data_IF_839135952463
#
_entry.id   IF_839135952463
#
_cell.length_a   1.000
_cell.length_b   1.000
_cell.length_c   1.000
_cell.angle_alpha   90.00
_cell.angle_beta   90.00
_cell.angle_gamma   90.00
#
_symmetry.space_group_name_H-M   'P 1'
#
loop_
_entity.id
_entity.type
_entity.pdbx_description
1 polymer ?
#
# COMPACT_ATOMS: atom_id res chain seq x y z
N UNK A 1 12.87 12.66 3.75
CA UNK A 1 12.08 11.72 4.25
C UNK A 1 12.25 10.23 3.80
N UNK A 2 13.21 9.52 4.77
CA UNK A 2 13.75 8.11 4.53
C UNK A 2 12.26 7.01 4.39
N UNK A 3 11.65 6.85 3.08
CA UNK A 3 10.38 6.37 3.04
C UNK A 3 10.84 4.73 3.80
N UNK A 4 10.11 4.63 5.07
CA UNK A 4 10.38 3.07 5.48
C UNK A 4 9.07 2.41 4.65
N UNK A 5 9.27 1.74 3.84
CA UNK A 5 8.74 0.63 3.32
C UNK A 5 7.59 -0.04 4.57
N UNK A 6 6.27 0.68 4.75
CA UNK A 6 5.93 -0.41 5.68
C UNK A 6 5.43 -1.72 5.49
N UNK A 7 5.76 -2.47 5.96
CA UNK A 7 5.70 -3.60 6.88
C UNK A 7 4.90 -4.63 7.43
N UNK A 8 3.73 -5.28 6.72
CA UNK A 8 2.41 -5.76 7.29
C UNK A 8 2.97 -6.97 7.74
N UNK A 9 2.60 -7.80 9.32
CA UNK A 9 3.21 -8.61 9.64
C UNK A 9 1.94 -9.84 10.11
N UNK A 10 1.82 -10.58 9.33
CA UNK A 10 0.52 -11.76 9.74
C UNK A 10 0.75 -12.59 10.66
N UNK A 11 0.43 -12.54 12.19
CA UNK A 11 0.50 -13.43 13.04
C UNK A 11 -1.02 -14.51 13.32
N UNK A 12 -0.52 -15.56 13.99
CA UNK A 12 -1.26 -16.62 14.07
C UNK A 12 -1.58 -16.28 15.32
N UNK A 13 -2.69 -16.12 16.04
CA UNK A 13 -2.78 -16.10 17.28
C UNK A 13 -2.52 -17.26 18.17
N UNK A 14 -1.70 -17.25 19.08
CA UNK A 14 -1.50 -18.66 19.89
C UNK A 14 -2.47 -19.02 21.02
N UNK A 15 -2.96 -20.41 21.24
CA UNK A 15 -4.13 -21.12 21.98
C UNK A 15 -3.50 -21.00 23.46
N UNK A 16 -3.86 -21.59 24.29
CA UNK A 16 -3.46 -21.41 26.07
C UNK A 16 -2.37 -21.92 26.35
N UNK A 17 -1.20 -20.99 26.34
CA UNK A 17 -0.32 -21.15 27.28
C UNK A 17 1.17 -21.12 25.82
N UNK A 18 0.32 -20.74 24.29
CA UNK A 18 1.01 -20.43 23.49
C UNK A 18 1.20 -19.19 23.01
N UNK A 19 2.77 -19.06 22.41
CA UNK A 19 2.95 -17.26 21.73
C UNK A 19 2.70 -17.45 20.44
N UNK A 20 2.16 -16.75 20.03
CA UNK A 20 1.55 -16.44 18.73
C UNK A 20 3.10 -16.15 18.10
N UNK A 21 2.69 -16.97 16.22
CA UNK A 21 3.45 -17.58 15.45
C UNK A 21 3.30 -16.34 14.10
N UNK A 22 4.27 -16.08 13.96
CA UNK A 22 4.48 -15.19 12.49
C UNK A 22 4.18 -16.19 11.48
N UNK A 23 3.28 -15.99 10.41
CA UNK A 23 3.04 -16.81 9.27
C UNK A 23 3.74 -16.25 8.58
N UNK A 24 3.52 -14.63 8.01
CA UNK A 24 3.90 -14.03 6.49
C UNK A 24 4.19 -13.09 7.16
N UNK A 25 5.08 -11.73 5.98
CA UNK A 25 5.14 -10.90 6.21
C UNK A 25 5.08 -9.88 4.95
N UNK A 26 4.73 -8.78 4.59
CA UNK A 26 4.47 -8.24 3.63
C UNK A 26 4.54 -6.70 3.04
N UNK A 27 5.11 -6.59 2.30
CA UNK A 27 6.33 -5.25 2.22
C UNK A 27 5.53 -4.68 0.96
N UNK A 28 4.74 -3.25 1.43
CA UNK A 28 3.52 -2.14 0.97
C UNK A 28 4.54 -1.63 -0.18
N UNK A 29 4.34 -1.34 -0.99
CA UNK A 29 5.15 -0.03 -1.98
C UNK A 29 4.47 1.10 -1.84
N UNK A 30 4.66 2.43 -1.52
CA UNK A 30 4.56 3.74 -1.16
C UNK A 30 4.64 3.99 -2.37
N UNK A 31 5.15 3.78 -3.72
CA UNK A 31 4.74 4.67 -4.78
C UNK A 31 3.85 5.03 -5.60
N UNK A 32 2.69 4.25 -5.39
CA UNK A 32 1.73 4.75 -6.19
C UNK A 32 1.00 6.02 -5.27
N UNK A 33 1.32 5.91 -3.87
CA UNK A 33 1.01 6.95 -2.70
C UNK A 33 1.39 8.16 -3.11
N UNK A 34 2.84 8.57 -3.69
CA UNK A 34 3.50 10.08 -4.45
C UNK A 34 2.30 10.41 -5.48
N UNK A 35 1.86 9.98 -5.93
CA UNK A 35 0.83 10.28 -7.23
C UNK A 35 -0.62 10.19 -7.22
N UNK A 36 -0.81 9.11 -6.11
CA UNK A 36 -2.85 8.84 -5.98
C UNK A 36 -2.94 8.58 -4.62
N UNK A 37 -4.16 9.42 -4.65
CA UNK A 37 -4.79 9.69 -3.32
C UNK A 37 -5.25 7.93 -2.48
N UNK A 38 -5.33 7.50 -3.37
CA UNK A 38 -5.83 5.97 -2.84
C UNK A 38 -5.55 4.90 -3.53
N UNK A 39 -5.05 4.01 -3.03
CA UNK A 39 -4.28 2.32 -3.65
C UNK A 39 -4.39 1.62 -2.93
N UNK A 40 -5.12 0.75 -4.00
CA UNK A 40 -5.79 -0.75 -3.26
C UNK A 40 -4.92 -1.71 -4.53
N UNK A 41 -4.43 -2.59 -3.57
CA UNK A 41 -3.52 -3.80 -3.97
C UNK A 41 -3.52 -4.81 -3.50
N UNK A 42 -3.47 -5.51 -4.14
CA UNK A 42 -3.26 -7.17 -3.26
C UNK A 42 -1.70 -7.54 -3.82
N UNK A 43 -1.09 -8.21 -2.80
CA UNK A 43 0.20 -8.76 -2.16
C UNK A 43 0.35 -10.20 -1.78
N UNK A 44 1.07 -11.02 -2.31
CA UNK A 44 1.54 -11.88 -2.01
C UNK A 44 2.22 -12.29 -0.62
N UNK A 45 1.31 -12.90 0.52
CA UNK A 45 2.13 -13.55 1.95
C UNK A 45 3.49 -14.42 1.54
N UNK A 46 4.41 -13.03 2.07
CA UNK A 46 6.04 -14.11 1.88
C UNK A 46 6.40 -14.60 3.55
N UNK A 47 7.12 -15.67 3.30
CA UNK A 47 7.48 -16.23 4.79
C UNK A 47 9.44 -15.86 4.80
N UNK A 48 10.04 -14.76 4.32
CA UNK A 48 11.42 -14.57 3.96
C UNK A 48 10.98 -14.58 2.22
N UNK A 49 11.84 -16.04 2.30
CA UNK A 49 11.90 -15.80 0.31
C UNK A 49 10.54 -16.29 -0.28
N UNK A 50 10.24 -17.50 0.84
CA UNK A 50 9.29 -18.22 0.06
C UNK A 50 7.83 -17.86 0.31
N UNK A 51 6.60 -17.99 -0.31
CA UNK A 51 5.61 -17.78 -1.19
C UNK A 51 4.69 -18.54 0.32
N UNK A 52 3.97 -17.92 1.25
CA UNK A 52 3.47 -18.83 1.86
C UNK A 52 2.24 -19.14 1.29
N UNK A 53 1.78 -18.87 0.52
CA UNK A 53 0.13 -19.00 0.04
C UNK A 53 -0.91 -18.22 0.85
N UNK A 54 -1.50 -17.44 0.17
CA UNK A 54 -2.07 -16.22 0.44
C UNK A 54 -2.01 -15.13 0.24
N UNK A 55 -3.04 -14.08 0.33
CA UNK A 55 -3.24 -12.53 -0.36
C UNK A 55 -3.84 -11.14 0.51
N UNK A 56 -2.59 -10.76 0.96
CA UNK A 56 -2.68 -9.38 1.64
C UNK A 56 -3.55 -8.34 0.62
N UNK A 57 -5.03 -8.33 0.87
CA UNK A 57 -5.51 -7.01 -0.14
C UNK A 57 -5.29 -6.07 1.22
N UNK A 58 -5.10 -5.08 0.80
CA UNK A 58 -4.89 -3.35 1.45
C UNK A 58 -5.48 -2.62 0.92
N UNK A 59 -5.87 -1.60 1.23
CA UNK A 59 -6.38 -0.13 1.31
C UNK A 59 -6.15 0.94 1.59
N UNK A 60 -5.15 1.27 1.19
CA UNK A 60 -4.62 2.70 1.59
C UNK A 60 -5.20 4.35 1.18
N UNK A 61 -5.28 5.16 2.37
CA UNK A 61 -6.29 6.62 1.69
C UNK A 61 -5.54 7.73 2.58
N UNK A 62 -4.73 8.22 1.44
CA UNK A 62 -3.94 9.75 2.36
C UNK A 62 -4.92 11.23 1.90
N UNK A 63 -5.01 12.41 2.88
CA UNK A 63 -5.43 13.10 2.40
C UNK A 63 -5.49 14.01 1.12
N UNK A 64 -3.70 13.99 1.39
CA UNK A 64 -3.07 14.72 0.31
C UNK A 64 -1.64 14.25 -0.41
N UNK A 65 -1.34 13.54 -1.18
CA UNK A 65 -0.58 12.86 -2.07
C UNK A 65 0.81 13.23 -1.72
N UNK A 66 1.93 12.57 -1.08
CA UNK A 66 2.85 12.27 -0.20
C UNK A 66 3.81 13.38 -0.85
N UNK A 67 3.77 13.48 -2.41
CA UNK A 67 4.84 14.36 -2.91
C UNK A 67 4.43 15.62 -2.72
N UNK A 68 3.37 16.35 -2.59
CA UNK A 68 3.17 17.85 -2.25
C UNK A 68 3.05 18.75 -3.43
N UNK A 69 1.73 19.02 -3.26
CA UNK A 69 1.37 20.16 -4.34
C UNK A 69 2.11 20.47 -5.93
N UNK A 70 2.72 19.18 -5.68
CA UNK A 70 2.80 19.02 -7.69
C UNK A 70 1.74 18.58 -8.11
N UNK A 71 0.57 20.06 -8.30
CA UNK A 71 -0.12 19.67 -9.39
C UNK A 71 0.72 19.62 -10.88
N UNK A 72 0.88 18.26 -11.27
CA UNK A 72 1.03 17.76 -12.96
C UNK A 72 -0.11 18.48 -13.37
N UNK A 73 -0.18 19.70 -13.54
CA UNK A 73 -1.10 20.46 -14.64
C UNK A 73 -1.15 19.83 -15.93
N UNK A 74 -2.17 18.93 -16.01
CA UNK A 74 -2.42 17.30 -16.83
C UNK A 74 -3.39 18.95 -18.04
N UNK A 75 -2.68 19.16 -19.02
CA UNK A 75 -3.29 20.31 -19.72
C UNK A 75 -3.98 19.12 -20.97
N UNK A 76 -5.34 19.40 -20.38
CA UNK A 76 -6.48 18.29 -21.11
C UNK A 76 -6.66 19.33 -22.44
N UNK A 77 -7.11 19.32 -23.78
CA UNK A 77 -7.78 20.13 -24.54
C UNK A 77 -8.88 19.90 -24.14
N UNK A 78 -9.33 20.87 -22.97
CA UNK A 78 -10.30 21.76 -22.77
C UNK A 78 -11.47 22.20 -23.64
N UNK A 79 -12.40 20.98 -24.24
CA UNK A 79 -13.64 22.01 -25.30
C UNK A 79 -14.26 22.84 -24.25
N UNK A 80 -13.56 24.39 -24.55
CA UNK A 80 -14.29 25.96 -24.09
C UNK A 80 -15.30 25.97 -25.34
N UNK A 81 -16.83 25.57 -24.72
CA UNK A 81 -17.83 26.44 -25.51
C UNK A 81 -18.04 27.81 -24.76
N UNK A 82 -17.77 28.61 -25.88
CA UNK A 82 -18.13 30.34 -25.39
C UNK A 82 -19.72 30.04 -25.90
N UNK A 83 -20.27 31.13 -25.31
CA UNK A 83 -22.07 31.41 -25.11
C UNK A 83 -21.70 33.13 -26.22
#
# INVERSE_FOLDING_TARGET
IRQKIPSFQIYQKGGFLRSDKLIATADCKLIDLEEKVHVHESIDLMEGRKQTGGKLNYRIRIREPLNGKKLSITQKKWLILEI
#
